data_IF_846714877388
#
_entry.id   IF_846714877388
#
_cell.length_a   1.000
_cell.length_b   1.000
_cell.length_c   1.000
_cell.angle_alpha   90.00
_cell.angle_beta   90.00
_cell.angle_gamma   90.00
#
_symmetry.space_group_name_H-M   'P 1'
#
loop_
_entity.id
_entity.type
_entity.pdbx_description
1 polymer ?
#
# COMPACT_ATOMS: atom_id res chain seq x y z
N UNK A 1 5.67 -41.82 3.42
CA UNK A 1 4.22 -40.79 4.11
C UNK A 1 4.06 -39.46 3.13
N UNK A 2 3.19 -39.69 2.19
CA UNK A 2 2.96 -38.43 1.11
C UNK A 2 2.29 -38.01 2.03
N UNK A 3 2.59 -36.28 2.33
CA UNK A 3 2.00 -35.02 3.12
C UNK A 3 1.34 -34.63 2.01
N UNK A 4 0.53 -34.88 2.05
CA UNK A 4 -1.27 -34.11 1.77
C UNK A 4 -1.11 -32.76 1.59
N UNK A 5 -0.30 -32.55 0.45
CA UNK A 5 -0.21 -30.46 0.44
C UNK A 5 -1.60 -30.01 0.66
N UNK A 6 -2.05 -29.48 1.57
CA UNK A 6 -3.19 -28.51 2.14
C UNK A 6 -3.45 -27.80 1.17
N UNK A 7 -3.95 -27.75 0.18
CA UNK A 7 -4.76 -26.51 -0.63
C UNK A 7 -5.89 -25.65 -0.60
N UNK A 8 -4.89 -24.30 -0.55
CA UNK A 8 -5.65 -22.88 -0.19
C UNK A 8 -6.87 -22.89 -0.71
N UNK A 9 -7.69 -22.61 0.15
CA UNK A 9 -9.30 -22.29 0.32
C UNK A 9 -9.25 -21.33 -0.92
N UNK A 10 -10.06 -21.23 -1.98
CA UNK A 10 -10.29 -20.00 -2.88
C UNK A 10 -10.65 -18.61 -2.13
N UNK A 11 -11.31 -18.69 -1.20
CA UNK A 11 -11.29 -17.13 -0.72
C UNK A 11 -9.61 -16.72 -0.16
N UNK A 12 -8.87 -17.96 0.10
CA UNK A 12 -7.66 -17.32 0.13
C UNK A 12 -6.60 -16.85 -0.60
N UNK A 13 -6.72 -17.33 -1.68
CA UNK A 13 -6.30 -16.79 -3.09
C UNK A 13 -6.93 -15.42 -3.43
N UNK A 14 -7.96 -15.55 -3.15
CA UNK A 14 -8.48 -13.95 -3.92
C UNK A 14 -8.01 -12.66 -3.12
N UNK A 15 -8.04 -13.24 -2.01
CA UNK A 15 -7.27 -11.81 -0.78
C UNK A 15 -5.81 -12.20 -1.33
N UNK A 16 -5.02 -13.11 -1.58
CA UNK A 16 -3.73 -12.64 -1.99
C UNK A 16 -3.27 -11.93 -3.31
N UNK A 17 -4.14 -12.39 -4.28
CA UNK A 17 -4.29 -11.76 -5.41
C UNK A 17 -4.87 -10.19 -5.47
N UNK A 18 -5.97 -9.89 -4.38
CA UNK A 18 -6.26 -8.32 -4.43
C UNK A 18 -4.96 -7.91 -3.58
N UNK A 19 -4.30 -8.56 -3.02
CA UNK A 19 -3.14 -7.55 -1.76
C UNK A 19 -1.95 -7.13 -2.95
N UNK A 20 -1.58 -8.47 -4.15
CA UNK A 20 -0.53 -8.58 -4.85
C UNK A 20 -1.03 -7.15 -5.62
N UNK A 21 -2.01 -7.51 -6.22
CA UNK A 21 -2.44 -6.56 -7.07
C UNK A 21 -2.54 -4.95 -6.54
N UNK A 22 -3.03 -4.72 -5.63
CA UNK A 22 -2.60 -3.27 -4.93
C UNK A 22 -1.63 -2.75 -4.65
N UNK A 23 -0.77 -3.46 -4.16
CA UNK A 23 0.72 -3.12 -4.22
C UNK A 23 1.50 -2.79 -5.97
N UNK A 24 0.84 -3.55 -6.44
CA UNK A 24 1.56 -3.38 -7.64
C UNK A 24 0.68 -1.90 -8.16
N UNK A 25 -0.34 -1.84 -8.18
CA UNK A 25 -1.18 -0.53 -8.55
C UNK A 25 -0.57 0.64 -7.78
N UNK A 26 -0.57 0.31 -6.40
CA UNK A 26 0.28 1.40 -5.45
C UNK A 26 1.66 1.85 -5.92
N UNK A 27 2.44 0.92 -6.61
CA UNK A 27 4.16 1.54 -7.42
C UNK A 27 3.77 1.99 -8.04
N UNK A 28 2.71 1.55 -9.52
CA UNK A 28 2.41 2.43 -10.44
C UNK A 28 1.69 3.66 -10.33
N UNK A 29 1.15 4.01 -9.15
CA UNK A 29 0.65 4.92 -9.34
C UNK A 29 1.40 6.16 -8.58
N UNK A 30 2.78 5.41 -7.89
CA UNK A 30 3.93 6.12 -7.49
C UNK A 30 5.01 7.21 -8.26
N UNK A 31 4.56 6.22 -9.86
CA UNK A 31 4.91 6.58 -10.93
C UNK A 31 4.25 7.66 -11.88
N UNK A 32 3.71 8.06 -11.05
CA UNK A 32 2.61 9.72 -11.86
C UNK A 32 3.64 10.69 -12.72
N UNK A 33 4.82 10.34 -12.81
CA UNK A 33 5.78 11.49 -13.67
C UNK A 33 6.07 10.64 -15.14
N UNK A 34 5.88 9.27 -14.86
CA UNK A 34 6.58 8.53 -16.01
C UNK A 34 4.99 8.18 -16.71
N UNK A 35 3.90 8.13 -16.33
CA UNK A 35 2.48 7.98 -16.94
C UNK A 35 1.71 8.76 -17.08
N UNK A 36 1.79 10.13 -16.62
CA UNK A 36 0.78 11.01 -16.89
C UNK A 36 -0.51 10.62 -15.81
N UNK A 37 -1.40 12.00 -15.65
CA UNK A 37 -2.39 12.24 -15.20
C UNK A 37 -3.38 11.57 -15.44
N UNK A 38 -3.89 11.31 -16.41
CA UNK A 38 -4.83 10.09 -17.48
C UNK A 38 -4.70 8.75 -17.02
N UNK A 39 -3.49 8.58 -16.73
CA UNK A 39 -3.62 6.92 -16.79
C UNK A 39 -3.61 6.68 -14.57
N UNK A 40 -3.10 8.18 -14.72
CA UNK A 40 -2.98 8.16 -12.54
C UNK A 40 -4.42 7.79 -12.52
N UNK A 41 -5.29 8.53 -12.89
CA UNK A 41 -6.47 8.65 -12.83
C UNK A 41 -7.51 7.67 -12.62
N UNK A 42 -7.22 6.55 -13.97
CA UNK A 42 -7.78 5.56 -14.19
C UNK A 42 -7.28 4.38 -13.35
N UNK A 43 -5.73 4.67 -12.96
CA UNK A 43 -5.18 3.45 -11.69
C UNK A 43 -5.70 3.94 -10.63
N UNK A 44 -5.85 5.06 -10.17
CA UNK A 44 -6.45 5.51 -8.77
C UNK A 44 -7.92 4.72 -8.91
N UNK A 45 -8.45 5.07 -9.75
CA UNK A 45 -10.19 4.07 -9.53
C UNK A 45 -9.86 2.60 -9.92
N UNK A 46 -8.96 2.52 -10.18
CA UNK A 46 -8.88 1.00 -9.93
C UNK A 46 -8.60 0.62 -8.92
N UNK A 47 -7.43 1.29 -8.06
CA UNK A 47 -7.34 0.96 -6.95
C UNK A 47 -8.57 1.63 -5.78
N UNK A 48 -9.36 2.44 -6.07
CA UNK A 48 -10.65 2.40 -5.25
C UNK A 48 -11.42 1.58 -5.16
N UNK A 49 -11.75 0.88 -6.33
CA UNK A 49 -12.55 -0.68 -6.37
C UNK A 49 -12.00 -2.11 -5.78
N UNK A 50 -10.47 -2.03 -5.94
CA UNK A 50 -9.57 -2.98 -5.34
C UNK A 50 -9.75 -2.71 -3.74
N UNK A 51 -9.59 -1.59 -3.01
CA UNK A 51 -9.31 -0.81 -1.59
C UNK A 51 -10.80 -1.48 -1.04
N UNK A 52 -11.99 -1.21 -1.78
CA UNK A 52 -13.38 -1.80 -1.38
C UNK A 52 -13.18 -2.89 -0.93
N UNK A 53 -13.02 -3.89 -2.22
CA UNK A 53 -12.91 -5.24 -2.39
C UNK A 53 -12.06 -5.55 -1.28
N UNK A 54 -10.64 -5.49 -0.80
CA UNK A 54 -10.00 -5.58 0.28
C UNK A 54 -10.51 -5.73 1.77
N UNK A 55 -11.31 -4.46 1.89
CA UNK A 55 -12.05 -4.61 2.64
C UNK A 55 -13.21 -5.33 3.08
N UNK A 56 -13.79 -5.32 1.82
CA UNK A 56 -14.96 -6.21 2.08
C UNK A 56 -14.34 -8.12 2.46
N UNK A 57 -13.32 -8.38 1.97
CA UNK A 57 -12.67 -9.88 1.66
C UNK A 57 -12.66 -9.90 3.32
N UNK A 58 -11.87 -8.84 4.21
CA UNK A 58 -11.36 -8.37 5.41
C UNK A 58 -11.96 -8.27 6.72
N UNK A 59 -13.61 -8.66 6.45
CA UNK A 59 -14.46 -7.61 7.59
C UNK A 59 -14.36 -8.72 8.86
N UNK A 60 -13.51 -9.64 8.71
CA UNK A 60 -13.16 -10.50 10.16
C UNK A 60 -12.16 -9.81 11.09
N UNK A 61 -11.43 -8.75 10.27
CA UNK A 61 -10.32 -7.97 10.90
C UNK A 61 -11.10 -6.86 11.96
N UNK A 62 -12.04 -6.28 11.41
CA UNK A 62 -12.94 -5.16 12.02
C UNK A 62 -13.77 -5.98 13.01
N UNK A 63 -14.50 -7.04 13.09
CA UNK A 63 -15.29 -7.81 14.02
C UNK A 63 -14.22 -7.92 15.25
N UNK A 64 -13.19 -8.22 14.77
CA UNK A 64 -12.04 -9.16 15.84
C UNK A 64 -11.63 -7.42 16.37
N UNK A 65 -11.57 -6.16 16.01
CA UNK A 65 -10.43 -5.19 16.46
C UNK A 65 -10.62 -5.15 17.91
N UNK A 66 -11.92 -5.27 18.61
CA UNK A 66 -12.10 -4.91 20.10
C UNK A 66 -11.86 -6.32 20.59
N UNK A 67 -12.03 -7.63 20.01
CA UNK A 67 -11.69 -9.17 20.74
C UNK A 67 -10.11 -9.10 20.95
N UNK A 68 -9.76 -9.70 22.50
CA UNK A 68 -8.85 -10.57 22.60
C UNK A 68 -7.84 -9.68 23.49
N UNK A 69 -6.48 -9.80 23.91
CA UNK A 69 -5.50 -9.52 24.30
C UNK A 69 -4.78 -8.36 23.62
N UNK A 70 -4.38 -7.13 23.80
CA UNK A 70 -3.49 -6.59 23.10
C UNK A 70 -2.19 -6.48 24.09
N UNK A 71 -1.25 -6.99 22.96
CA UNK A 71 0.32 -7.00 22.87
C UNK A 71 0.75 -5.92 22.16
N UNK A 72 2.13 -5.47 22.15
CA UNK A 72 2.94 -3.97 21.73
C UNK A 72 2.72 -4.59 20.49
N UNK A 73 2.94 -5.52 20.18
CA UNK A 73 2.76 -5.77 18.44
C UNK A 73 1.65 -5.70 17.60
N UNK A 74 0.60 -6.09 18.32
CA UNK A 74 -0.98 -5.87 17.57
C UNK A 74 -1.15 -4.80 18.12
N UNK A 75 -0.94 -3.65 19.27
CA UNK A 75 -1.58 -2.48 19.34
C UNK A 75 -0.54 -1.64 18.12
N UNK A 76 0.68 -1.79 17.88
CA UNK A 76 1.33 -1.28 16.93
C UNK A 76 0.10 -1.62 15.18
N UNK A 77 0.60 -2.90 15.11
CA UNK A 77 -0.60 -3.21 13.95
C UNK A 77 -2.00 -2.64 13.17
N UNK A 78 -2.44 -1.87 14.37
CA UNK A 78 -4.01 -1.52 14.29
C UNK A 78 -3.49 -0.34 14.32
N UNK A 79 -2.53 0.51 15.18
CA UNK A 79 -2.29 1.64 15.00
C UNK A 79 -2.41 2.31 13.70
N UNK A 80 -1.11 1.17 12.85
CA UNK A 80 -0.72 1.26 11.47
C UNK A 80 -1.71 0.96 10.52
N UNK A 81 -2.76 0.22 10.59
CA UNK A 81 -3.52 0.08 9.48
C UNK A 81 -5.05 1.23 9.94
N UNK A 82 -5.44 1.83 10.70
CA UNK A 82 -6.05 2.84 10.98
C UNK A 82 -5.43 3.80 10.42
N UNK A 83 -4.36 4.30 10.79
CA UNK A 83 -4.15 5.37 9.85
C UNK A 83 -3.82 5.52 8.66
N UNK A 84 -3.17 4.20 7.83
CA UNK A 84 -3.10 3.71 6.27
C UNK A 84 -4.71 3.63 6.06
N UNK A 85 -5.66 3.35 6.67
CA UNK A 85 -7.35 3.25 6.41
C UNK A 85 -7.17 5.30 5.90
N UNK A 86 -6.71 6.04 7.16
CA UNK A 86 -7.51 7.60 7.28
C UNK A 86 -6.75 7.53 6.10
N UNK A 87 -5.46 7.83 5.66
CA UNK A 87 -4.54 8.55 4.64
C UNK A 87 -5.23 7.72 3.51
N UNK A 88 -5.47 6.87 2.97
CA UNK A 88 -6.02 6.32 1.76
C UNK A 88 -7.34 7.02 1.60
N UNK A 89 -8.71 6.75 2.76
CA UNK A 89 -9.97 7.95 2.24
C UNK A 89 -9.32 9.37 1.86
N UNK A 90 -8.16 9.74 2.44
CA UNK A 90 -7.71 11.24 2.39
C UNK A 90 -7.45 11.49 0.73
N UNK A 91 -6.50 10.52 0.16
CA UNK A 91 -6.07 10.39 -1.15
C UNK A 91 -7.20 9.75 -2.31
N UNK A 92 -8.05 8.91 -1.80
CA UNK A 92 -9.43 8.94 -2.89
C UNK A 92 -10.28 10.28 -2.96
N UNK A 93 -10.48 10.48 -1.10
CA UNK A 93 -11.31 11.73 -1.83
C UNK A 93 -10.86 13.12 -2.45
N UNK A 94 -9.32 13.28 -2.07
CA UNK A 94 -8.63 14.46 -2.96
C UNK A 94 -8.32 14.39 -4.41
N UNK A 95 -8.27 12.54 -4.21
CA UNK A 95 -7.90 11.90 -6.15
C UNK A 95 -9.41 12.43 -7.18
N UNK A 96 -10.38 12.22 -6.13
CA UNK A 96 -11.67 12.65 -6.91
C UNK A 96 -12.00 13.96 -7.00
N UNK A 97 -11.53 15.05 -6.21
CA UNK A 97 -11.66 16.18 -6.29
C UNK A 97 -11.14 16.46 -7.23
N UNK A 98 -9.48 16.71 -7.81
CA UNK A 98 -8.81 16.89 -8.61
C UNK A 98 -9.18 16.11 -10.02
N UNK A 99 -9.83 14.97 -10.16
CA UNK A 99 -9.82 13.94 -11.20
C UNK A 99 -10.45 15.12 -12.63
N UNK A 100 -9.95 15.08 -14.02
CA UNK A 100 -10.12 15.61 -14.87
C UNK A 100 -10.82 14.68 -16.12
N UNK A 101 -10.39 13.58 -15.82
CA UNK A 101 -10.77 12.39 -16.63
C UNK A 101 -12.18 11.41 -16.05
N UNK A 102 -11.63 10.55 -15.08
CA UNK A 102 -12.29 9.98 -14.74
C UNK A 102 -13.62 10.72 -13.72
N UNK A 103 -13.59 11.04 -12.58
CA UNK A 103 -14.41 12.16 -11.89
C UNK A 103 -14.95 12.93 -12.55
N UNK A 104 -15.03 13.76 -13.72
CA UNK A 104 -14.71 15.18 -14.32
C UNK A 104 -16.45 15.49 -14.23
N UNK A 105 -17.43 14.08 -14.09
CA UNK A 105 -18.77 14.84 -14.34
C UNK A 105 -19.24 14.57 -12.82
N UNK A 106 -18.89 15.16 -11.64
CA UNK A 106 -18.89 15.46 -10.47
C UNK A 106 -18.52 17.09 -10.27
N UNK A 107 -19.73 17.82 -10.17
CA UNK A 107 -19.52 19.02 -10.13
C UNK A 107 -19.23 19.37 -8.58
N UNK A 108 -17.81 19.32 -8.55
CA UNK A 108 -17.30 19.67 -7.28
C UNK A 108 -16.45 20.86 -7.82
N UNK A 109 -17.11 21.86 -6.90
CA UNK A 109 -16.29 23.50 -7.47
C UNK A 109 -15.83 23.72 -5.78
N UNK A 110 -14.36 24.19 -5.65
CA UNK A 110 -13.03 24.74 -4.99
C UNK A 110 -12.70 24.06 -3.95
N UNK A 111 -12.04 23.90 -3.21
CA UNK A 111 -11.41 23.31 -2.44
C UNK A 111 -10.17 22.74 -2.98
N UNK A 112 -9.26 22.90 -4.06
CA UNK A 112 -8.46 22.40 -5.34
C UNK A 112 -7.09 22.75 -4.52
N UNK A 113 -7.19 23.62 -4.15
CA UNK A 113 -5.60 23.95 -3.34
C UNK A 113 -5.45 23.01 -2.26
N UNK A 114 -6.45 22.65 -1.13
CA UNK A 114 -6.76 22.18 0.03
C UNK A 114 -6.14 20.61 -0.52
N UNK A 115 -6.90 20.00 -1.79
CA UNK A 115 -6.96 18.62 -2.12
C UNK A 115 -5.93 18.23 -2.73
N UNK A 116 -4.80 18.87 -3.41
CA UNK A 116 -3.45 18.98 -3.62
C UNK A 116 -3.22 18.80 -2.61
N UNK A 117 -2.60 19.61 -1.69
CA UNK A 117 -1.92 19.48 -0.56
C UNK A 117 -2.65 18.31 0.52
N UNK A 118 -3.64 17.37 0.48
CA UNK A 118 -3.92 16.21 1.74
C UNK A 118 -3.83 15.42 0.03
N UNK A 119 -3.61 15.84 -0.90
CA UNK A 119 -3.07 14.22 -2.21
C UNK A 119 -1.32 14.03 -1.94
N UNK A 120 -0.62 15.11 -2.00
CA UNK A 120 0.65 15.08 -1.92
C UNK A 120 1.12 14.62 -0.50
N UNK A 121 0.66 15.24 0.51
CA UNK A 121 1.39 14.69 1.98
C UNK A 121 0.96 13.59 2.09
N UNK A 122 -0.47 12.90 1.83
CA UNK A 122 -0.64 11.59 1.81
C UNK A 122 -0.45 10.67 0.52
N UNK A 123 0.38 10.69 -0.32
CA UNK A 123 0.76 10.20 -1.32
C UNK A 123 2.27 9.71 -0.19
N UNK A 124 3.07 10.73 -0.06
CA UNK A 124 4.84 10.13 0.99
C UNK A 124 3.82 9.70 2.30
N UNK A 125 3.10 10.16 2.88
CA UNK A 125 3.23 9.21 4.34
C UNK A 125 2.24 7.72 3.94
N UNK A 126 1.35 7.69 3.26
CA UNK A 126 0.98 6.61 2.87
C UNK A 126 1.43 5.54 2.42
N UNK A 127 2.98 6.01 1.50
CA UNK A 127 3.42 5.00 0.86
C UNK A 127 4.39 4.57 2.16
N UNK A 128 5.21 5.35 3.26
CA UNK A 128 5.73 4.72 4.66
C UNK A 128 4.89 3.62 5.49
N UNK A 129 3.58 4.45 5.35
CA UNK A 129 2.40 3.73 6.18
C UNK A 129 2.40 2.40 5.55
N UNK A 130 2.26 2.21 4.36
CA UNK A 130 2.07 0.96 3.29
C UNK A 130 3.24 0.16 3.43
N UNK A 131 4.67 0.83 3.38
CA UNK A 131 5.52 -0.19 3.85
C UNK A 131 5.48 -0.87 5.00
N UNK A 132 5.30 -0.14 6.54
CA UNK A 132 5.30 -0.48 7.50
C UNK A 132 3.99 -1.67 7.49
N UNK A 133 2.94 -1.31 7.02
CA UNK A 133 1.95 -2.47 7.12
C UNK A 133 2.02 -3.33 6.36
N UNK A 134 2.72 -3.76 5.04
CA UNK A 134 3.27 -5.10 4.30
C UNK A 134 4.32 -5.32 5.30
N UNK A 135 5.21 -4.71 6.30
CA UNK A 135 6.51 -5.07 6.76
C UNK A 135 5.31 -6.25 8.01
N UNK A 136 4.80 -5.58 8.30
CA UNK A 136 4.19 -6.53 9.73
C UNK A 136 2.62 -7.79 9.61
N UNK A 137 2.64 -7.46 7.82
CA UNK A 137 1.52 -8.56 7.30
C UNK A 137 2.87 -9.91 6.81
N UNK A 138 4.17 -9.03 6.65
CA UNK A 138 4.93 -9.96 5.79
C UNK A 138 4.88 -11.66 5.93
N UNK A 139 5.47 -12.08 6.92
CA UNK A 139 5.62 -13.46 7.79
C UNK A 139 4.22 -14.31 6.96
N UNK A 140 3.03 -13.51 7.02
CA UNK A 140 1.81 -14.02 7.12
C UNK A 140 1.25 -14.03 5.15
N UNK A 141 1.75 -13.28 4.08
CA UNK A 141 1.87 -12.89 3.21
C UNK A 141 3.01 -14.05 2.65
N UNK A 142 4.35 -14.17 3.01
CA UNK A 142 5.17 -15.28 2.75
C UNK A 142 4.38 -16.96 2.69
N UNK A 143 3.86 -16.74 4.07
CA UNK A 143 3.73 -18.03 3.84
C UNK A 143 2.54 -18.24 2.94
N UNK A 144 1.53 -17.65 2.48
CA UNK A 144 0.17 -17.87 1.56
C UNK A 144 1.29 -18.29 0.13
N UNK A 145 2.02 -17.48 -0.39
CA UNK A 145 3.20 -17.50 -1.35
C UNK A 145 3.54 -18.72 -1.46
N UNK A 146 4.29 -19.38 -0.12
CA UNK A 146 4.92 -20.16 -0.17
C UNK A 146 4.15 -21.72 -0.72
N UNK A 147 2.93 -22.00 -0.25
CA UNK A 147 1.95 -22.45 0.01
C UNK A 147 1.38 -22.51 -1.61
N UNK A 148 1.25 -21.37 -2.04
CA UNK A 148 0.88 -21.68 -3.54
C UNK A 148 1.53 -21.63 -4.68
N UNK A 149 3.03 -21.21 -4.45
CA UNK A 149 4.36 -21.85 -5.20
C UNK A 149 4.35 -23.89 -4.89
N UNK A 150 3.95 -24.25 -3.72
CA UNK A 150 4.10 -25.45 -3.04
C UNK A 150 6.09 -25.45 -2.79
N UNK A 151 6.52 -24.47 -2.55
CA UNK A 151 7.96 -24.33 -2.27
C UNK A 151 7.83 -24.76 -0.33
N UNK A 152 8.28 -26.12 0.02
CA UNK A 152 8.07 -26.76 1.42
C UNK A 152 9.45 -26.13 2.35
N UNK A 153 10.66 -26.54 1.52
CA UNK A 153 11.77 -26.76 1.99
C UNK A 153 12.55 -25.07 2.16
N UNK A 154 13.35 -25.05 3.74
CA UNK A 154 13.77 -23.51 3.75
C UNK A 154 15.20 -23.35 3.13
N UNK A 155 15.26 -22.91 2.11
CA UNK A 155 16.91 -22.56 1.67
C UNK A 155 17.64 -21.76 2.19
N UNK A 156 19.22 -21.79 3.29
CA UNK A 156 20.06 -21.11 3.30
C UNK A 156 20.13 -19.81 2.58
N UNK A 157 20.67 -20.46 0.99
CA UNK A 157 21.19 -19.31 0.39
C UNK A 157 20.08 -18.34 -0.13
N UNK A 158 18.63 -18.77 -0.73
CA UNK A 158 17.67 -18.19 -0.79
C UNK A 158 17.20 -16.90 0.32
N UNK A 159 17.60 -17.18 1.77
CA UNK A 159 17.30 -16.07 2.48
C UNK A 159 18.20 -15.32 2.68
N UNK A 160 19.43 -15.83 2.01
CA UNK A 160 20.80 -14.83 2.26
C UNK A 160 20.19 -13.77 1.14
N UNK A 161 20.23 -14.28 0.11
CA UNK A 161 19.74 -13.48 -1.28
C UNK A 161 18.80 -12.56 -0.88
N UNK A 162 17.80 -13.16 0.04
CA UNK A 162 16.58 -11.69 -0.27
C UNK A 162 16.56 -11.04 1.02
N UNK A 163 17.82 -10.99 2.13
CA UNK A 163 18.68 -10.04 3.42
C UNK A 163 18.96 -9.34 2.26
N UNK A 164 20.18 -10.02 1.77
CA UNK A 164 21.04 -8.86 0.91
C UNK A 164 20.22 -7.78 -0.32
N UNK A 165 19.31 -8.53 -0.42
CA UNK A 165 18.61 -7.66 -1.58
C UNK A 165 17.84 -7.00 -1.15
N UNK A 166 16.94 -7.26 0.28
CA UNK A 166 15.92 -6.17 1.15
C UNK A 166 17.51 -5.07 1.70
N UNK A 167 18.32 -5.49 1.96
CA UNK A 167 19.31 -4.62 2.76
C UNK A 167 20.01 -3.25 1.58
N UNK A 168 20.12 -4.01 0.60
CA UNK A 168 20.50 -2.93 -0.98
C UNK A 168 19.24 -1.78 -0.79
N UNK A 169 18.39 -2.50 -1.25
CA UNK A 169 16.88 -1.66 -1.60
C UNK A 169 16.52 -0.79 -0.24
N UNK A 170 16.60 -1.07 1.01
CA UNK A 170 16.61 -0.42 2.04
C UNK A 170 17.92 0.56 2.30
N UNK A 171 18.92 0.21 1.88
CA UNK A 171 20.01 1.65 1.89
C UNK A 171 19.75 2.22 0.69
N UNK A 172 19.44 1.65 -0.21
CA UNK A 172 19.20 2.84 -1.55
C UNK A 172 18.01 3.95 -1.08
N UNK A 173 16.93 3.35 -0.68
CA UNK A 173 15.90 4.22 -0.14
C UNK A 173 15.99 5.22 0.95
N UNK A 174 17.10 4.97 1.69
CA UNK A 174 17.63 5.73 2.88
C UNK A 174 18.22 6.85 1.74
N UNK A 175 18.97 6.67 1.19
CA UNK A 175 19.72 7.39 0.08
C UNK A 175 18.89 8.24 -0.44
N UNK A 176 18.09 7.85 -1.16
CA UNK A 176 17.18 8.85 -2.35
C UNK A 176 16.50 9.40 -1.32
N UNK A 177 15.58 9.15 -0.40
CA UNK A 177 15.01 9.90 0.80
C UNK A 177 15.96 11.12 1.32
N UNK A 178 17.38 11.32 1.77
CA UNK A 178 18.01 12.06 2.05
C UNK A 178 18.43 12.94 0.87
N UNK A 179 18.52 12.56 0.10
CA UNK A 179 19.21 13.34 -1.40
C UNK A 179 17.58 13.75 -2.30
N UNK A 180 16.18 13.06 -2.20
CA UNK A 180 15.73 14.22 -3.21
C UNK A 180 14.84 15.08 -2.11
N UNK A 181 15.58 15.15 -0.99
CA UNK A 181 14.49 15.86 0.35
C UNK A 181 12.96 15.57 0.55
N UNK A 182 12.98 14.19 0.39
CA UNK A 182 11.23 13.88 0.64
C UNK A 182 10.90 14.34 1.46
N UNK A 183 11.29 14.64 3.09
CA UNK A 183 11.35 15.12 4.08
C UNK A 183 10.41 16.79 3.89
N UNK A 184 10.92 17.28 2.65
CA UNK A 184 10.10 18.74 2.52
C UNK A 184 8.43 18.13 2.10
N UNK A 185 8.39 17.77 1.36
CA UNK A 185 7.12 17.12 1.27
C UNK A 185 6.23 16.22 1.65
N UNK A 186 6.96 15.67 2.41
CA UNK A 186 5.91 14.94 3.92
C UNK A 186 5.14 15.49 4.69
N UNK A 187 6.11 16.93 5.02
CA UNK A 187 5.82 17.77 6.14
C UNK A 187 5.57 19.36 5.22
N UNK A 188 4.74 19.55 4.24
CA UNK A 188 4.48 20.55 3.13
C UNK A 188 5.06 21.89 3.52
N UNK A 189 6.34 21.59 3.31
CA UNK A 189 7.56 22.88 3.48
C UNK A 189 7.58 23.19 2.40
N UNK A 190 7.56 22.50 1.15
CA UNK A 190 7.01 22.46 -0.32
C UNK A 190 5.70 23.05 -0.93
N UNK A 191 5.42 23.73 -1.41
CA UNK A 191 4.03 23.54 -1.62
C UNK A 191 3.75 23.68 -3.15
N UNK A 192 5.17 23.69 -4.03
CA UNK A 192 5.16 22.67 -5.49
C UNK A 192 6.08 21.79 -5.58
N UNK A 193 5.49 20.47 -6.49
CA UNK A 193 6.58 19.67 -6.66
C UNK A 193 7.48 20.87 -8.10
N UNK A 194 8.46 21.08 -8.27
CA UNK A 194 9.06 21.42 -9.25
C UNK A 194 9.90 19.95 -9.90
N UNK A 195 9.42 19.87 -11.08
CA UNK A 195 10.37 18.28 -11.87
C UNK A 195 11.01 18.80 -12.96
N UNK A 196 12.10 19.09 -12.47
CA UNK A 196 13.71 19.19 -13.32
C UNK A 196 14.44 17.89 -13.94
#
# INVERSE_FOLDING_TARGET
MSERKKKMKPKSKIKLAVDLLMTLVLLFLMGYQLWGDTAHEWAGAGMLVLFIGHHLLNLSWYKNLFRGKYTGIRVLSVVVDLALLAVMLCLMASGIMMSRHVFAFLPIDGGMGTARLVHMAGCYWGFVLMALHLGLHWSMMMGRIRNLAGVAEPSGLRRLILRILGAVTAGYGLYVFATRDLAAYMFLRTEFVFLD
#
